data_IF_423758735811
#
_entry.id   IF_423758735811
#
_cell.length_a   1.000
_cell.length_b   1.000
_cell.length_c   1.000
_cell.angle_alpha   90.00
_cell.angle_beta   90.00
_cell.angle_gamma   90.00
#
_symmetry.space_group_name_H-M   'P 1'
#
loop_
_entity.id
_entity.type
_entity.pdbx_description
1 polymer ?
#
# COMPACT_ATOMS: atom_id res chain seq x y z
N UNK A 1 -16.42 -31.46 -16.68
CA UNK A 1 -17.13 -32.42 -15.51
C UNK A 1 -18.46 -31.62 -14.85
N UNK A 2 -19.57 -31.72 -16.49
CA UNK A 2 -20.84 -30.65 -15.43
C UNK A 2 -21.55 -31.65 -14.02
N UNK A 3 -21.90 -30.67 -13.30
CA UNK A 3 -22.49 -31.58 -12.17
C UNK A 3 -23.31 -30.10 -10.98
N UNK A 4 -24.64 -30.61 -10.92
CA UNK A 4 -25.42 -29.99 -10.15
C UNK A 4 -25.81 -28.36 -11.02
N UNK A 5 -27.54 -28.80 -11.89
CA UNK A 5 -27.68 -27.80 -12.59
C UNK A 5 -26.98 -27.66 -13.64
N UNK A 6 -26.10 -28.60 -14.48
CA UNK A 6 -25.77 -27.80 -15.77
C UNK A 6 -24.28 -27.26 -15.40
N UNK A 7 -24.20 -26.60 -14.74
CA UNK A 7 -23.10 -25.60 -14.36
C UNK A 7 -21.67 -26.30 -14.22
N UNK A 8 -20.66 -25.48 -14.74
CA UNK A 8 -19.43 -26.27 -13.86
C UNK A 8 -18.70 -25.84 -12.49
N UNK A 9 -18.43 -26.93 -12.03
CA UNK A 9 -17.89 -26.31 -10.41
C UNK A 9 -16.75 -26.49 -10.46
N UNK A 10 -15.86 -25.99 -9.33
CA UNK A 10 -14.64 -26.66 -9.25
C UNK A 10 -14.50 -27.85 -8.79
N UNK A 11 -13.56 -28.63 -8.85
CA UNK A 11 -13.22 -30.19 -8.22
C UNK A 11 -13.20 -29.81 -6.87
N UNK A 12 -12.34 -28.89 -6.35
CA UNK A 12 -12.27 -28.60 -4.87
C UNK A 12 -14.11 -28.33 -4.29
N UNK A 13 -14.48 -27.64 -4.75
CA UNK A 13 -16.16 -27.19 -4.40
C UNK A 13 -17.00 -28.65 -4.35
N UNK A 14 -17.15 -29.36 -5.17
CA UNK A 14 -18.03 -30.23 -5.16
C UNK A 14 -17.47 -31.52 -4.24
N UNK A 15 -15.90 -31.75 -3.88
CA UNK A 15 -15.41 -32.46 -3.01
C UNK A 15 -15.80 -32.10 -1.45
N UNK A 16 -15.95 -30.64 -1.32
CA UNK A 16 -16.45 -29.79 0.25
C UNK A 16 -17.73 -30.37 0.26
N UNK A 17 -18.75 -29.84 -0.79
CA UNK A 17 -20.26 -30.01 -1.30
C UNK A 17 -20.27 -31.77 -0.73
N UNK A 18 -19.73 -32.86 -1.07
CA UNK A 18 -19.99 -33.82 -0.87
C UNK A 18 -19.61 -34.60 0.49
N UNK A 19 -18.59 -33.91 0.73
CA UNK A 19 -17.85 -34.85 1.99
C UNK A 19 -17.83 -34.29 3.38
N UNK A 20 -17.88 -32.99 3.46
CA UNK A 20 -18.13 -31.30 4.47
C UNK A 20 -19.17 -31.06 4.47
N UNK A 21 -20.32 -30.86 2.96
CA UNK A 21 -21.37 -29.91 3.18
C UNK A 21 -21.70 -28.35 2.34
N UNK A 22 -22.89 -28.45 2.35
CA UNK A 22 -23.08 -27.12 1.66
C UNK A 22 -22.11 -26.07 2.02
N UNK A 23 -21.74 -25.23 0.60
CA UNK A 23 -20.96 -23.79 0.81
C UNK A 23 -21.96 -22.87 0.79
N UNK A 24 -22.18 -22.06 2.10
CA UNK A 24 -22.91 -20.89 2.30
C UNK A 24 -22.75 -19.51 1.51
N UNK A 25 -24.05 -19.25 1.28
CA UNK A 25 -24.07 -18.06 0.85
C UNK A 25 -22.60 -17.21 1.02
N UNK A 26 -21.99 -16.26 -0.04
CA UNK A 26 -20.74 -15.28 0.38
C UNK A 26 -19.32 -16.20 0.74
N UNK A 27 -19.22 -17.94 0.83
CA UNK A 27 -18.29 -18.45 1.30
C UNK A 27 -17.50 -19.02 0.04
N UNK A 28 -16.00 -19.17 0.02
CA UNK A 28 -15.82 -19.84 -0.93
C UNK A 28 -14.96 -21.17 -0.26
N UNK A 29 -14.57 -22.15 -0.53
CA UNK A 29 -13.75 -23.44 -0.65
C UNK A 29 -11.97 -23.00 -0.87
N UNK A 30 -11.14 -22.86 0.18
CA UNK A 30 -9.91 -22.80 0.48
C UNK A 30 -9.32 -23.94 1.07
N UNK A 31 -7.97 -23.60 0.43
CA UNK A 31 -6.90 -24.68 0.90
C UNK A 31 -5.72 -24.47 2.16
N UNK A 32 -6.14 -25.42 3.11
CA UNK A 32 -4.93 -25.24 4.00
C UNK A 32 -3.36 -25.79 3.64
N UNK A 33 -3.32 -26.64 2.69
CA UNK A 33 -1.82 -26.79 1.88
C UNK A 33 -1.61 -25.70 0.98
N UNK A 34 -2.75 -24.71 0.40
CA UNK A 34 -1.79 -24.10 -0.33
C UNK A 34 -1.83 -24.51 -2.34
N UNK A 35 -1.85 -26.02 -2.14
CA UNK A 35 -1.95 -26.47 -3.89
C UNK A 35 -3.33 -26.67 -4.14
N UNK A 36 -3.75 -25.36 -5.34
CA UNK A 36 -4.78 -24.87 -6.09
C UNK A 36 -5.59 -26.51 -6.84
N UNK A 37 -4.83 -27.30 -6.84
CA UNK A 37 -5.64 -29.02 -7.42
C UNK A 37 -5.89 -30.04 -6.05
N UNK A 38 -6.02 -29.44 -5.27
CA UNK A 38 -6.36 -30.33 -4.07
C UNK A 38 -7.74 -30.75 -3.94
N UNK A 39 -8.12 -32.07 -3.99
CA UNK A 39 -9.43 -32.49 -3.41
C UNK A 39 -9.79 -32.60 -1.75
N UNK A 40 -8.41 -33.22 -1.40
CA UNK A 40 -8.58 -33.67 -0.20
C UNK A 40 -9.47 -33.48 0.72
N UNK A 41 -11.09 -33.73 1.24
CA UNK A 41 -11.88 -33.03 1.97
C UNK A 41 -10.94 -32.56 2.99
N UNK A 42 -10.23 -33.38 4.22
CA UNK A 42 -9.18 -32.69 5.07
C UNK A 42 -8.86 -31.69 4.74
N UNK A 43 -8.15 -31.27 3.69
CA UNK A 43 -7.18 -30.08 3.38
C UNK A 43 -8.13 -29.11 2.73
N UNK A 44 -9.53 -28.88 2.75
CA UNK A 44 -10.81 -27.61 2.56
C UNK A 44 -11.09 -27.44 3.58
N UNK A 45 -10.97 -25.96 3.61
CA UNK A 45 -11.67 -25.09 4.43
C UNK A 45 -12.82 -23.89 4.11
N UNK A 46 -13.94 -23.41 5.00
CA UNK A 46 -14.68 -22.14 4.40
C UNK A 46 -13.76 -21.26 4.82
N UNK A 47 -14.34 -20.35 3.90
CA UNK A 47 -13.90 -18.84 4.46
C UNK A 47 -14.48 -18.25 3.52
N UNK A 48 -14.21 -16.32 3.81
CA UNK A 48 -14.38 -15.43 3.19
C UNK A 48 -13.73 -15.03 2.13
N UNK A 49 -14.22 -14.37 1.42
CA UNK A 49 -13.04 -13.54 0.17
C UNK A 49 -11.91 -12.95 1.31
N UNK A 50 -12.07 -12.10 2.10
CA UNK A 50 -11.04 -11.33 2.77
C UNK A 50 -10.15 -12.02 3.23
N UNK A 51 -10.78 -13.64 3.49
CA UNK A 51 -9.38 -14.58 3.85
C UNK A 51 -8.36 -14.99 3.52
N UNK A 52 -9.16 -15.31 1.64
CA UNK A 52 -8.88 -15.57 0.54
C UNK A 52 -7.20 -14.66 0.35
N UNK A 53 -7.62 -13.50 0.37
CA UNK A 53 -6.90 -12.48 0.65
C UNK A 53 -5.75 -12.42 1.47
N UNK A 54 -5.93 -12.81 2.80
CA UNK A 54 -5.21 -12.85 4.13
C UNK A 54 -4.30 -14.19 4.09
N UNK A 55 -4.62 -15.06 3.89
CA UNK A 55 -3.52 -15.98 2.87
C UNK A 55 -3.38 -16.00 1.69
N UNK A 56 -3.36 -14.98 0.67
CA UNK A 56 -2.60 -14.57 -0.24
C UNK A 56 -1.22 -13.60 0.47
N UNK A 57 -1.68 -12.77 1.75
CA UNK A 57 -0.61 -12.32 1.81
C UNK A 57 0.50 -12.77 2.62
N UNK A 58 -0.11 -13.85 3.91
CA UNK A 58 0.69 -14.69 4.56
C UNK A 58 1.72 -15.18 4.02
N UNK A 59 1.37 -15.53 2.94
CA UNK A 59 2.23 -16.46 1.51
C UNK A 59 2.54 -15.67 0.72
N UNK A 60 2.98 -14.26 0.70
CA UNK A 60 3.77 -13.43 -0.31
C UNK A 60 3.19 -13.79 -1.83
N UNK A 61 2.10 -14.71 -1.90
CA UNK A 61 1.81 -14.76 -2.87
C UNK A 61 1.62 -13.69 -4.24
N UNK A 62 1.83 -12.19 -3.69
CA UNK A 62 1.27 -11.14 -4.71
C UNK A 62 2.83 -10.91 -4.96
N UNK A 63 2.60 -10.94 -6.56
CA UNK A 63 3.81 -10.11 -7.56
C UNK A 63 4.01 -8.82 -7.57
N UNK A 64 5.11 -8.65 -6.61
CA UNK A 64 5.79 -7.27 -6.26
C UNK A 64 7.44 -6.91 -7.53
N UNK A 65 7.58 -5.99 -7.49
CA UNK A 65 8.82 -5.85 -8.14
C UNK A 65 8.84 -6.20 -9.39
N UNK A 66 10.21 -7.11 -9.40
CA UNK A 66 10.14 -7.53 -10.79
C UNK A 66 9.08 -8.61 -10.91
N UNK A 67 8.62 -9.15 -10.12
CA UNK A 67 7.65 -10.62 -10.08
C UNK A 67 6.28 -10.01 -10.65
N UNK A 68 6.11 -8.59 -10.98
CA UNK A 68 5.03 -7.88 -11.38
C UNK A 68 4.92 -8.07 -13.19
N UNK A 69 3.88 -8.47 -13.64
CA UNK A 69 4.14 -9.21 -15.26
C UNK A 69 4.14 -7.89 -16.18
N UNK A 70 3.68 -6.94 -15.06
CA UNK A 70 4.05 -5.30 -15.98
C UNK A 70 5.01 -4.97 -15.85
N UNK A 71 6.24 -5.56 -15.07
CA UNK A 71 7.15 -4.36 -14.30
C UNK A 71 8.29 -4.41 -15.58
N UNK A 72 8.60 -2.77 -15.65
CA UNK A 72 9.54 -2.82 -16.73
C UNK A 72 10.84 -2.38 -16.38
N UNK A 73 11.07 -2.49 -14.92
CA UNK A 73 12.24 -2.17 -14.46
C UNK A 73 12.78 -3.06 -13.54
N UNK A 74 13.97 -3.48 -13.69
CA UNK A 74 14.52 -4.65 -12.28
C UNK A 74 15.04 -3.88 -11.34
N UNK A 75 14.82 -4.59 -9.91
CA UNK A 75 15.96 -4.50 -9.05
C UNK A 75 17.26 -3.29 -9.25
N UNK A 76 18.26 -4.35 -9.82
CA UNK A 76 19.40 -3.35 -10.51
C UNK A 76 19.31 -1.95 -10.98
N UNK A 77 18.32 -1.67 -11.68
CA UNK A 77 17.81 -0.79 -12.21
C UNK A 77 16.89 0.45 -11.43
N UNK A 78 16.10 -0.21 -9.88
CA UNK A 78 15.72 0.31 -9.34
C UNK A 78 17.15 0.89 -8.47
N UNK A 79 18.03 0.25 -7.84
CA UNK A 79 19.05 0.97 -7.24
C UNK A 79 19.78 1.92 -8.20
N UNK A 80 20.25 1.53 -9.36
CA UNK A 80 20.63 2.27 -9.89
C UNK A 80 19.89 3.42 -10.05
N UNK A 81 18.68 3.79 -10.29
CA UNK A 81 18.35 5.20 -9.90
C UNK A 81 18.49 5.59 -8.72
N UNK A 82 18.17 5.32 -7.81
CA UNK A 82 18.31 5.77 -6.67
C UNK A 82 19.94 5.79 -6.34
N UNK A 83 21.04 5.48 -6.65
CA UNK A 83 22.30 6.16 -6.64
C UNK A 83 22.59 6.69 -7.46
N UNK A 84 21.58 7.26 -8.32
CA UNK A 84 22.34 8.49 -9.67
C UNK A 84 21.97 9.50 -8.91
N UNK A 85 22.73 10.51 -9.15
CA UNK A 85 22.69 11.69 -8.62
C UNK A 85 22.03 12.52 -10.10
N UNK A 86 21.51 12.14 -11.16
CA UNK A 86 21.66 12.77 -12.51
C UNK A 86 19.73 12.73 -12.14
N UNK A 87 19.36 14.18 -13.28
CA UNK A 87 18.35 14.53 -13.20
C UNK A 87 17.09 13.54 -13.48
N UNK A 88 16.06 13.89 -12.77
CA UNK A 88 14.75 12.77 -13.28
C UNK A 88 14.42 12.32 -14.58
N UNK A 89 14.76 14.04 -15.60
CA UNK A 89 14.15 13.37 -16.42
C UNK A 89 15.13 12.64 -17.81
N UNK A 90 16.42 12.96 -17.04
CA UNK A 90 17.42 12.02 -18.34
C UNK A 90 17.34 10.27 -17.95
N UNK A 91 17.29 10.17 -16.56
CA UNK A 91 16.98 8.86 -16.12
C UNK A 91 15.63 8.16 -16.67
N UNK A 92 14.59 9.42 -16.79
CA UNK A 92 13.10 8.78 -17.36
C UNK A 92 13.48 8.30 -19.07
N UNK A 93 13.86 9.29 -19.55
CA UNK A 93 14.65 8.94 -20.96
C UNK A 93 15.08 7.80 -21.08
N UNK A 94 16.22 7.43 -20.42
CA UNK A 94 17.19 5.80 -20.19
C UNK A 94 16.33 5.14 -19.99
N UNK A 95 16.10 4.74 -18.89
CA UNK A 95 14.73 3.54 -19.00
C UNK A 95 13.37 3.84 -19.10
N UNK A 96 13.19 4.17 -19.92
CA UNK A 96 11.94 4.42 -20.56
C UNK A 96 10.68 4.53 -20.02
N UNK A 97 10.98 5.25 -18.80
CA UNK A 97 9.52 5.77 -17.91
C UNK A 97 9.10 6.85 -18.23
N UNK A 98 8.43 7.40 -17.32
CA UNK A 98 8.12 8.77 -16.47
C UNK A 98 8.54 9.46 -15.62
N UNK A 99 9.22 10.55 -16.13
CA UNK A 99 9.72 11.12 -15.02
C UNK A 99 9.01 11.10 -13.29
N UNK A 100 8.14 11.19 -13.63
CA UNK A 100 7.04 11.25 -12.36
C UNK A 100 6.96 9.45 -11.72
N UNK A 101 7.68 8.84 -12.45
CA UNK A 101 7.19 7.36 -11.96
C UNK A 101 8.79 7.30 -11.29
N UNK A 102 10.01 8.36 -12.02
CA UNK A 102 11.22 8.03 -11.45
C UNK A 102 11.21 8.73 -9.79
N UNK A 103 10.38 10.11 -9.94
CA UNK A 103 10.03 10.98 -9.38
C UNK A 103 9.61 9.78 -7.59
N UNK A 104 8.72 8.90 -8.22
CA UNK A 104 7.84 8.02 -6.99
C UNK A 104 8.78 7.32 -6.99
N UNK A 105 9.79 6.43 -7.11
CA UNK A 105 11.16 6.01 -6.81
C UNK A 105 11.66 6.29 -6.18
N UNK A 106 12.38 7.27 -6.13
CA UNK A 106 13.18 8.34 -5.84
C UNK A 106 12.36 9.04 -4.01
N UNK A 107 11.31 8.87 -4.43
CA UNK A 107 10.68 9.45 -2.52
C UNK A 107 10.11 7.85 -2.05
N UNK A 108 10.67 7.11 -2.55
CA UNK A 108 10.05 5.59 -1.95
C UNK A 108 8.89 5.59 -1.69
N UNK A 109 8.35 5.87 -2.65
CA UNK A 109 6.71 5.63 -3.01
C UNK A 109 6.30 4.25 -3.99
N UNK A 110 7.41 3.84 -4.75
CA UNK A 110 7.36 2.81 -5.45
C UNK A 110 8.79 2.14 -5.11
N UNK A 111 8.53 0.78 -4.92
CA UNK A 111 9.58 0.34 -4.77
C UNK A 111 10.52 0.26 -3.21
N UNK A 112 9.45 0.25 -2.51
CA UNK A 112 9.87 0.60 -1.00
C UNK A 112 10.56 -0.17 -0.26
N UNK A 113 10.49 -1.75 -0.82
CA UNK A 113 10.85 -2.55 -0.44
C UNK A 113 12.67 -2.46 -0.39
N UNK A 114 12.80 -2.29 -1.44
CA UNK A 114 14.35 -2.04 -2.01
C UNK A 114 15.25 -1.10 -0.94
N UNK A 115 15.95 -1.67 -0.15
CA UNK A 115 17.01 -0.70 -0.11
C UNK A 115 18.56 -0.15 -0.31
N UNK A 116 18.91 0.65 -0.08
CA UNK A 116 20.23 0.66 -0.84
C UNK A 116 21.28 2.07 0.23
N UNK A 117 22.22 1.01 0.57
CA UNK A 117 23.16 1.82 1.39
C UNK A 117 23.43 3.01 1.67
N UNK A 118 23.39 3.73 0.55
CA UNK A 118 24.01 5.39 -0.01
C UNK A 118 23.05 5.66 -0.27
N UNK A 119 22.04 6.82 -0.19
CA UNK A 119 21.61 7.56 -1.04
C UNK A 119 22.24 8.74 -1.31
N UNK A 120 22.17 9.29 -2.34
CA UNK A 120 22.58 11.10 -2.56
C UNK A 120 21.47 11.86 -1.85
N UNK A 121 22.12 13.38 -1.35
CA UNK A 121 21.60 13.99 -0.49
C UNK A 121 20.65 14.26 -0.99
N UNK A 122 20.53 14.54 -2.48
CA UNK A 122 19.29 15.24 -3.00
C UNK A 122 18.25 14.23 -2.94
N UNK A 123 18.41 12.60 -2.86
CA UNK A 123 17.77 11.61 -2.23
C UNK A 123 16.62 11.49 -1.76
N UNK A 124 17.76 11.48 -0.12
CA UNK A 124 17.42 11.69 0.88
C UNK A 124 16.73 12.96 1.35
N UNK A 125 17.01 13.99 1.23
CA UNK A 125 16.27 15.47 1.15
C UNK A 125 14.97 15.09 0.71
N UNK A 126 14.17 14.62 -0.67
CA UNK A 126 13.59 14.87 -1.19
C UNK A 126 12.73 13.17 -0.66
N UNK A 127 12.98 12.38 -0.17
CA UNK A 127 12.61 11.34 0.62
C UNK A 127 11.62 12.27 1.90
N UNK A 128 12.46 12.78 2.81
CA UNK A 128 11.95 13.47 3.71
C UNK A 128 10.63 14.75 3.69
N UNK A 129 10.97 14.96 2.72
CA UNK A 129 9.58 16.08 2.13
C UNK A 129 8.62 15.45 1.43
N UNK A 130 8.64 14.02 1.28
CA UNK A 130 7.71 12.96 0.48
C UNK A 130 6.50 13.51 1.67
N UNK A 131 6.40 13.46 2.83
CA UNK A 131 5.35 13.09 3.86
C UNK A 131 5.22 14.53 4.79
N UNK A 132 5.63 15.84 4.34
CA UNK A 132 5.45 16.81 5.38
C UNK A 132 4.17 17.81 4.51
N UNK A 133 3.63 18.02 5.32
CA UNK A 133 1.82 18.71 5.34
C UNK A 133 2.34 20.05 4.42
N UNK A 134 3.63 20.86 4.38
CA UNK A 134 3.85 21.97 3.95
C UNK A 134 3.77 21.49 2.28
N UNK A 135 3.71 20.56 1.65
CA UNK A 135 3.79 20.20 0.23
C UNK A 135 2.67 20.05 -0.22
N UNK A 136 1.58 20.41 0.21
CA UNK A 136 -0.07 20.33 -0.58
C UNK A 136 -0.49 21.72 -1.16
N UNK A 137 -0.65 21.76 -1.88
CA UNK A 137 -1.81 23.14 -2.15
C UNK A 137 -2.98 23.44 -1.63
N UNK A 138 -3.41 22.85 -0.59
CA UNK A 138 -4.80 23.33 0.30
C UNK A 138 -4.25 23.66 1.46
N UNK A 139 -3.11 23.89 2.10
CA UNK A 139 -2.93 23.84 3.01
C UNK A 139 -2.63 25.25 3.40
N UNK A 140 -3.24 26.14 3.98
CA UNK A 140 -3.41 27.70 4.11
C UNK A 140 -2.59 27.51 5.86
N UNK A 141 -2.27 26.80 6.25
CA UNK A 141 -2.00 26.16 7.43
C UNK A 141 -0.22 26.52 7.53
N UNK A 142 0.07 27.27 8.03
CA UNK A 142 1.91 27.87 8.63
C UNK A 142 2.40 26.73 9.69
N UNK A 143 4.04 26.62 10.14
CA UNK A 143 4.07 25.85 11.10
C UNK A 143 3.77 26.08 12.54
N UNK A 144 3.87 27.35 12.57
CA UNK A 144 3.30 27.83 13.92
C UNK A 144 1.34 27.92 14.25
N UNK A 145 0.59 27.62 12.98
CA UNK A 145 -0.51 27.39 13.11
C UNK A 145 -0.70 26.14 13.63
N UNK A 146 0.02 25.14 13.27
CA UNK A 146 0.00 23.54 13.46
C UNK A 146 0.75 23.50 15.16
N UNK A 147 1.74 24.19 15.17
CA UNK A 147 2.09 24.52 16.94
C UNK A 147 0.82 24.90 18.02
N UNK A 148 -0.32 26.19 17.61
CA UNK A 148 -0.66 26.38 17.84
C UNK A 148 -2.24 25.41 17.91
N UNK A 149 -2.71 24.52 17.30
CA UNK A 149 -3.63 23.54 17.17
C UNK A 149 -2.99 22.49 17.88
N UNK A 150 -1.63 22.11 18.04
CA UNK A 150 -1.28 20.78 18.98
C UNK A 150 -1.51 21.48 20.53
N UNK A 151 -1.17 22.43 21.00
CA UNK A 151 -1.11 23.44 22.27
C UNK A 151 -2.74 23.21 22.21
N UNK A 152 -3.38 23.39 21.84
CA UNK A 152 -4.80 24.10 21.87
C UNK A 152 -5.66 22.73 22.73
N UNK A 153 -6.49 23.08 23.93
CA UNK A 153 -6.91 21.73 24.53
C UNK A 153 -8.30 21.97 24.03
N UNK A 154 -8.92 22.69 23.21
CA UNK A 154 -10.37 22.82 22.74
C UNK A 154 -10.97 21.64 22.44
N UNK A 155 -12.16 21.45 22.08
CA UNK A 155 -12.89 20.68 21.38
C UNK A 155 -12.27 20.71 19.89
N UNK A 156 -11.83 19.75 19.19
CA UNK A 156 -11.57 19.92 17.99
C UNK A 156 -12.62 19.99 16.86
N UNK A 157 -14.11 20.53 17.00
CA UNK A 157 -14.27 21.22 16.25
C UNK A 157 -14.74 22.43 16.03
N UNK A 158 -13.94 23.50 17.28
CA UNK A 158 -13.60 24.94 17.58
C UNK A 158 -12.86 25.46 17.29
N UNK A 159 -11.01 24.15 17.29
CA UNK A 159 -10.23 24.45 16.33
C UNK A 159 -10.84 24.31 15.14
N UNK A 160 -11.13 23.95 14.70
CA UNK A 160 -10.98 23.59 13.15
C UNK A 160 -12.41 24.30 12.46
N UNK A 161 -12.58 25.56 13.26
CA UNK A 161 -13.48 26.49 12.77
C UNK A 161 -12.39 27.64 12.76
N UNK A 162 -12.01 28.10 13.83
CA UNK A 162 -10.91 28.86 13.66
C UNK A 162 -9.79 28.60 12.68
N UNK A 163 -8.81 27.44 12.33
CA UNK A 163 -8.15 27.73 11.06
C UNK A 163 -9.05 27.36 10.11
N UNK A 164 -10.63 27.28 10.09
CA UNK A 164 -11.32 26.67 8.45
C UNK A 164 -10.35 25.44 8.21
N UNK A 165 -10.32 24.68 9.13
CA UNK A 165 -10.44 23.10 8.40
C UNK A 165 -11.20 22.16 9.19
N UNK A 166 -10.71 20.84 8.96
CA UNK A 166 -11.84 19.72 8.89
C UNK A 166 -11.65 19.40 10.44
N UNK A 167 -12.47 18.89 10.99
CA UNK A 167 -12.27 18.19 12.65
C UNK A 167 -11.42 17.23 12.26
N UNK A 168 -10.96 16.69 11.65
CA UNK A 168 -10.37 15.16 11.21
C UNK A 168 -9.01 15.80 10.92
N UNK A 169 -9.24 16.96 10.27
CA UNK A 169 -7.10 17.09 10.19
C UNK A 169 -6.91 17.97 11.01
N UNK A 170 -7.63 18.59 12.22
CA UNK A 170 -7.12 18.80 13.68
C UNK A 170 -6.58 17.67 14.36
N UNK A 171 -7.76 16.28 14.17
CA UNK A 171 -6.87 15.21 15.03
C UNK A 171 -5.98 14.59 14.63
N UNK A 172 -5.94 14.31 12.70
CA UNK A 172 -4.64 14.01 12.26
C UNK A 172 -3.37 14.92 12.85
N UNK A 173 -3.51 15.79 12.48
CA UNK A 173 -2.31 17.16 13.56
C UNK A 173 -1.83 17.01 15.07
N UNK A 174 -2.51 16.71 15.41
CA UNK A 174 -2.88 16.33 17.58
C UNK A 174 -2.10 15.01 17.56
N UNK A 175 -2.55 14.35 16.55
CA UNK A 175 -2.12 12.58 16.34
C UNK A 175 -0.54 12.42 15.41
N UNK A 176 0.04 13.71 15.18
CA UNK A 176 1.13 13.56 14.54
C UNK A 176 1.37 12.82 13.63
N UNK A 177 -0.13 12.42 12.63
CA UNK A 177 -0.11 11.98 11.39
C UNK A 177 0.36 12.86 10.16
N UNK A 178 -0.13 14.19 10.62
CA UNK A 178 0.47 14.96 9.52
C UNK A 178 1.65 16.05 10.27
N UNK A 179 2.45 16.82 9.71
CA UNK A 179 3.17 17.73 10.06
C UNK A 179 4.44 17.59 11.16
N UNK A 180 4.69 16.15 10.96
CA UNK A 180 5.84 15.25 12.02
C UNK A 180 6.97 16.19 12.20
N UNK A 181 7.36 16.94 10.92
CA UNK A 181 8.66 17.81 11.39
C UNK A 181 8.70 18.77 11.76
N UNK A 182 7.27 19.38 12.30
CA UNK A 182 6.93 20.68 12.66
C UNK A 182 7.52 20.62 14.60
N UNK A 183 8.43 20.35 14.99
CA UNK A 183 8.57 20.26 16.31
C UNK A 183 7.70 21.32 17.70
N UNK A 184 7.71 20.68 18.53
CA UNK A 184 7.01 21.04 19.39
C UNK A 184 7.28 21.89 20.82
N UNK A 185 7.21 23.61 20.64
CA UNK A 185 7.67 24.15 21.61
C UNK A 185 7.89 24.05 22.70
#
# INVERSE_FOLDING_TARGET
MRWLDGKNILSNRASHIFYIGPIPEGHIVRHRCGNPGCVNPKHLLLGTQEDKLQDARDRDRFARGEQHPSAHLTEEDIRAILASDEHRDILAKRYRVTSRYISMIQRGVRWSHIVVDHLPEKVRVRRQLAGSGQGHHKTHLTPDDVRAIRKDDRVQSKIAADFNITRQAVSNIKLRKHWRDVPDD
#
